data_IF_405561776118
#
_entry.id   IF_405561776118
#
_cell.length_a   1.000
_cell.length_b   1.000
_cell.length_c   1.000
_cell.angle_alpha   90.00
_cell.angle_beta   90.00
_cell.angle_gamma   90.00
#
_symmetry.space_group_name_H-M   'P 1'
#
loop_
_entity.id
_entity.type
_entity.pdbx_description
1 polymer ?
#
# COMPACT_ATOMS: atom_id res chain seq x y z
N UNK A 1 33.62 29.72 16.82
CA UNK A 1 33.33 31.35 16.48
C UNK A 1 32.47 31.32 15.59
N UNK A 2 32.03 32.50 16.17
CA UNK A 2 30.47 32.89 15.59
C UNK A 2 30.71 33.29 14.25
N UNK A 3 30.12 32.78 13.03
CA UNK A 3 30.14 32.96 11.88
C UNK A 3 29.25 33.87 10.85
N UNK A 4 29.83 34.63 9.77
CA UNK A 4 29.38 35.45 9.11
C UNK A 4 28.74 35.15 7.79
N UNK A 5 27.22 35.02 7.89
CA UNK A 5 26.19 34.80 6.49
C UNK A 5 25.72 35.65 5.97
N UNK A 6 24.96 35.39 4.69
CA UNK A 6 24.22 36.15 4.07
C UNK A 6 23.09 35.45 4.15
N UNK A 7 21.81 36.20 4.63
CA UNK A 7 20.98 35.76 5.34
C UNK A 7 19.87 36.38 4.39
N UNK A 8 19.33 35.08 3.52
CA UNK A 8 17.83 35.80 2.38
C UNK A 8 16.95 35.86 2.99
N UNK A 9 16.07 35.21 4.21
CA UNK A 9 15.41 34.57 4.43
C UNK A 9 13.97 35.54 5.12
N UNK A 10 14.81 36.27 6.02
CA UNK A 10 13.61 37.20 6.82
C UNK A 10 13.88 38.94 6.78
N UNK A 11 14.89 39.10 6.57
CA UNK A 11 15.51 40.77 7.22
C UNK A 11 15.67 41.78 6.04
N UNK A 12 14.61 41.32 5.28
CA UNK A 12 15.07 42.38 3.77
C UNK A 12 14.55 44.22 4.52
N UNK A 13 13.60 43.41 5.27
CA UNK A 13 12.74 44.75 6.19
C UNK A 13 13.38 45.14 7.14
N UNK A 14 14.81 44.86 7.81
CA UNK A 14 15.36 45.91 8.88
C UNK A 14 16.48 46.58 8.36
N UNK A 15 16.70 46.61 7.38
CA UNK A 15 17.81 47.56 5.98
C UNK A 15 17.70 49.12 6.66
N UNK A 16 18.10 49.87 7.36
CA UNK A 16 18.64 51.51 7.12
C UNK A 16 17.71 52.22 6.30
N UNK A 17 17.48 51.49 5.01
CA UNK A 17 17.57 51.81 3.64
C UNK A 17 17.80 51.14 2.24
N UNK A 18 17.07 51.40 1.06
CA UNK A 18 16.85 50.61 0.09
C UNK A 18 18.55 50.41 -0.59
N UNK A 19 19.62 50.41 0.30
CA UNK A 19 20.78 51.13 -0.33
C UNK A 19 22.01 50.25 0.67
N UNK A 20 21.52 49.64 1.50
CA UNK A 20 21.69 48.58 2.03
C UNK A 20 21.70 46.92 2.22
N UNK A 21 22.88 46.24 2.31
CA UNK A 21 22.79 44.52 2.04
C UNK A 21 22.91 44.49 3.50
N UNK A 22 21.97 43.66 4.41
CA UNK A 22 22.25 43.31 5.64
C UNK A 22 23.25 41.97 5.66
N UNK A 23 24.16 41.61 6.41
CA UNK A 23 25.30 40.94 6.81
C UNK A 23 24.95 40.30 8.17
N UNK A 24 25.40 39.27 8.95
CA UNK A 24 25.26 38.90 9.87
C UNK A 24 26.56 38.59 10.23
N UNK A 25 27.01 39.54 11.32
CA UNK A 25 28.35 38.79 12.09
C UNK A 25 28.03 37.86 12.56
N UNK A 26 29.36 37.57 13.33
CA UNK A 26 29.60 36.09 14.41
C UNK A 26 28.83 35.80 15.08
N UNK A 27 28.12 36.74 16.04
CA UNK A 27 27.42 36.94 16.99
C UNK A 27 25.87 36.62 16.56
N UNK A 28 25.78 36.28 15.15
CA UNK A 28 24.27 36.75 14.50
C UNK A 28 23.95 37.86 14.16
N UNK A 29 24.38 39.38 14.77
CA UNK A 29 23.94 40.46 14.66
C UNK A 29 24.24 40.99 13.46
N UNK A 30 22.90 41.95 12.83
CA UNK A 30 22.84 42.48 11.77
C UNK A 30 23.75 43.35 11.51
N UNK A 31 24.77 43.50 10.72
CA UNK A 31 25.35 44.58 9.75
C UNK A 31 24.91 45.17 8.76
N UNK A 32 25.49 46.38 8.52
CA UNK A 32 25.04 46.89 7.45
C UNK A 32 25.96 47.28 6.00
N UNK A 33 26.23 47.37 4.90
CA UNK A 33 27.20 47.18 3.97
C UNK A 33 26.36 48.49 2.49
N UNK A 34 27.07 49.42 2.21
CA UNK A 34 25.85 50.27 1.56
C UNK A 34 26.72 49.98 0.08
N UNK A 35 25.36 50.06 -0.61
CA UNK A 35 25.66 49.70 -2.14
C UNK A 35 24.65 50.84 -2.97
N UNK A 36 25.68 52.23 -2.45
CA UNK A 36 24.98 53.43 -3.02
C UNK A 36 25.52 53.67 -4.50
N UNK A 37 26.46 52.88 -5.12
CA UNK A 37 26.78 53.09 -6.32
C UNK A 37 26.57 51.68 -7.16
N UNK A 38 24.99 51.15 -6.64
CA UNK A 38 24.90 49.81 -7.84
C UNK A 38 24.07 50.27 -8.69
N UNK A 39 22.93 51.24 -8.38
CA UNK A 39 21.92 51.52 -8.91
C UNK A 39 21.91 53.71 -9.43
N UNK A 40 22.09 53.87 -10.27
CA UNK A 40 22.46 55.44 -10.72
C UNK A 40 20.57 55.23 -10.67
N UNK A 41 19.72 56.43 -10.61
CA UNK A 41 18.64 56.94 -10.26
C UNK A 41 17.99 57.26 -11.70
N UNK A 42 18.54 56.78 -12.47
CA UNK A 42 18.13 56.97 -14.13
C UNK A 42 18.12 56.01 -15.06
N UNK A 43 18.74 54.28 -14.23
CA UNK A 43 18.78 53.80 -14.80
C UNK A 43 17.72 52.55 -14.76
N UNK A 44 16.91 51.81 -15.76
CA UNK A 44 15.76 51.25 -15.95
C UNK A 44 15.74 50.14 -15.32
N UNK A 45 16.73 49.21 -15.90
CA UNK A 45 17.44 48.45 -15.60
C UNK A 45 18.92 47.74 -15.22
N UNK A 46 18.81 47.11 -14.50
CA UNK A 46 20.49 46.77 -13.97
C UNK A 46 20.60 45.04 -13.76
N UNK A 47 21.09 44.67 -14.36
CA UNK A 47 21.77 43.04 -13.74
C UNK A 47 22.50 42.63 -12.87
N UNK A 48 22.28 42.85 -11.74
CA UNK A 48 23.22 42.14 -10.78
C UNK A 48 23.68 40.77 -11.10
N UNK A 49 25.56 40.62 -11.40
CA UNK A 49 25.72 39.81 -11.50
C UNK A 49 26.51 38.75 -10.78
N UNK A 50 26.91 39.35 -9.36
CA UNK A 50 27.31 38.52 -8.38
C UNK A 50 27.55 39.56 -7.13
N UNK A 51 27.23 39.44 -5.66
CA UNK A 51 27.87 39.74 -4.54
C UNK A 51 28.62 38.98 -3.78
N UNK A 52 29.94 39.35 -3.58
CA UNK A 52 30.68 38.13 -3.14
C UNK A 52 31.12 39.12 -1.95
N UNK A 53 31.84 38.41 -0.60
CA UNK A 53 32.76 39.29 0.32
C UNK A 53 33.86 38.79 0.16
N UNK A 54 35.02 39.52 0.19
CA UNK A 54 36.19 39.54 -0.45
C UNK A 54 37.28 40.06 0.39
N UNK A 55 38.26 39.49 1.12
CA UNK A 55 39.23 40.07 1.83
C UNK A 55 38.87 41.36 2.42
N UNK A 56 37.90 41.41 3.30
CA UNK A 56 37.51 42.83 4.09
C UNK A 56 36.35 43.60 3.50
N UNK A 57 36.04 43.10 2.32
CA UNK A 57 34.91 44.15 1.21
C UNK A 57 33.52 43.21 0.86
N UNK A 58 32.65 44.08 0.63
CA UNK A 58 31.42 43.28 -0.08
C UNK A 58 31.99 43.63 -1.42
N UNK A 59 31.69 43.09 -2.28
CA UNK A 59 31.82 43.28 -4.03
C UNK A 59 30.98 42.78 -4.74
N UNK A 60 30.31 43.76 -5.55
CA UNK A 60 29.09 43.73 -6.06
C UNK A 60 29.09 43.90 -7.45
N UNK A 61 29.20 42.89 -8.34
CA UNK A 61 29.41 43.00 -10.07
C UNK A 61 28.04 42.94 -10.15
N UNK A 62 27.86 44.28 -11.34
CA UNK A 62 26.22 44.19 -12.18
C UNK A 62 26.91 44.51 -13.61
N UNK A 63 25.67 44.59 -14.07
CA UNK A 63 25.90 45.09 -15.83
C UNK A 63 24.82 46.05 -15.61
N UNK A 64 24.82 47.39 -16.00
CA UNK A 64 23.87 48.25 -16.32
C UNK A 64 23.49 48.42 -17.65
N UNK A 65 22.51 49.04 -18.17
CA UNK A 65 22.10 48.98 -19.67
C UNK A 65 22.88 49.50 -20.57
N UNK A 66 23.70 49.91 -20.24
CA UNK A 66 25.48 50.26 -21.20
C UNK A 66 25.90 48.76 -21.76
N UNK A 67 25.81 47.54 -20.92
CA UNK A 67 26.13 46.50 -21.23
C UNK A 67 27.89 46.20 -20.78
N UNK A 68 28.44 47.30 -19.92
CA UNK A 68 29.52 47.20 -19.08
C UNK A 68 29.24 46.84 -18.05
N UNK A 69 30.18 45.40 -17.46
CA UNK A 69 30.07 45.11 -16.34
C UNK A 69 30.90 46.25 -15.07
N UNK A 70 30.24 46.61 -14.23
CA UNK A 70 30.28 47.78 -13.42
C UNK A 70 31.17 46.38 -11.86
N UNK A 71 32.02 47.00 -10.76
CA UNK A 71 32.39 46.25 -9.93
C UNK A 71 32.15 47.28 -8.87
N UNK A 72 31.76 47.14 -7.57
CA UNK A 72 31.49 48.20 -6.65
C UNK A 72 31.94 47.47 -5.60
N UNK A 73 32.97 48.06 -4.54
CA UNK A 73 33.99 47.45 -3.67
C UNK A 73 33.82 48.10 -2.39
N UNK A 74 32.86 48.08 -1.30
CA UNK A 74 32.54 48.48 -0.18
C UNK A 74 33.72 47.80 0.94
N UNK A 75 34.08 48.58 1.80
CA UNK A 75 35.06 48.24 3.03
C UNK A 75 33.92 47.90 4.22
N UNK A 76 34.33 46.53 4.90
CA UNK A 76 33.50 46.23 5.53
C UNK A 76 34.10 46.18 7.42
N UNK A 77 33.10 46.99 8.10
CA UNK A 77 33.98 47.79 9.17
C UNK A 77 33.83 46.50 10.67
N UNK A 78 33.75 45.22 9.90
CA UNK A 78 33.62 44.47 10.81
C UNK A 78 34.42 43.03 10.64
N UNK A 79 34.96 42.45 11.49
CA UNK A 79 36.24 40.99 10.97
C UNK A 79 35.21 39.89 10.52
N UNK A 80 35.77 39.70 9.70
CA UNK A 80 35.13 38.86 8.75
C UNK A 80 36.16 37.64 8.80
N UNK A 81 35.83 36.16 9.21
CA UNK A 81 37.07 35.15 9.10
C UNK A 81 36.09 34.53 7.74
N UNK A 82 36.58 34.55 6.29
CA UNK A 82 36.84 33.35 5.69
C UNK A 82 37.10 32.24 6.06
N UNK A 83 36.04 31.05 5.99
CA UNK A 83 35.96 29.85 6.17
C UNK A 83 36.71 29.14 5.37
N UNK A 84 37.72 29.09 5.56
CA UNK A 84 38.77 28.16 4.67
C UNK A 84 39.16 26.89 4.91
N UNK A 85 37.85 26.33 4.41
CA UNK A 85 37.99 24.52 4.82
C UNK A 85 38.91 23.75 4.49
N UNK A 86 39.53 23.37 5.17
CA UNK A 86 40.98 23.02 4.97
C UNK A 86 40.35 21.20 4.91
N UNK A 87 39.64 20.48 5.70
CA UNK A 87 39.16 19.04 5.64
C UNK A 87 37.30 18.93 6.31
N UNK A 88 36.49 18.64 5.64
CA UNK A 88 35.33 18.06 5.82
C UNK A 88 35.17 16.94 6.05
N UNK A 89 35.10 16.19 7.51
CA UNK A 89 34.64 14.94 7.44
C UNK A 89 33.51 14.59 8.22
N UNK A 90 32.87 13.80 7.94
CA UNK A 90 31.44 12.73 8.97
C UNK A 90 32.53 11.77 10.18
N UNK A 91 31.93 12.15 11.58
CA UNK A 91 32.47 11.19 11.99
C UNK A 91 31.07 10.54 13.01
N UNK A 92 31.32 9.17 12.68
CA UNK A 92 30.12 8.30 13.30
C UNK A 92 30.91 7.95 14.85
N UNK A 93 31.39 8.37 16.17
CA UNK A 93 30.94 8.11 16.71
C UNK A 93 30.21 7.27 17.17
N UNK A 94 30.77 5.81 17.93
CA UNK A 94 29.80 4.71 17.99
C UNK A 94 28.78 4.49 19.10
N UNK A 95 28.13 5.73 19.62
CA UNK A 95 26.89 6.40 20.54
C UNK A 95 26.18 6.77 19.21
N UNK A 96 25.73 7.02 18.11
CA UNK A 96 24.71 6.79 17.47
C UNK A 96 24.59 8.71 16.91
N UNK A 97 25.56 9.18 17.22
CA UNK A 97 25.56 10.98 17.10
C UNK A 97 26.51 11.56 15.91
N UNK A 98 25.82 11.69 14.84
CA UNK A 98 26.76 11.85 13.51
C UNK A 98 27.37 13.39 14.14
N UNK A 99 28.63 13.58 13.82
CA UNK A 99 29.47 14.95 13.74
C UNK A 99 29.89 15.45 12.59
N UNK A 100 29.55 16.54 12.09
CA UNK A 100 30.48 17.02 10.96
C UNK A 100 31.74 17.97 11.89
N UNK A 101 32.35 17.39 11.26
CA UNK A 101 33.91 17.92 12.11
C UNK A 101 34.42 18.92 10.82
N UNK A 102 34.73 20.17 10.61
CA UNK A 102 35.01 21.23 10.29
C UNK A 102 36.38 21.79 10.88
N UNK A 103 37.64 21.14 10.07
CA UNK A 103 38.91 21.58 10.32
C UNK A 103 39.03 22.65 9.54
N UNK A 104 39.56 23.89 10.11
CA UNK A 104 40.38 25.17 9.35
C UNK A 104 41.23 24.98 9.09
N UNK A 105 41.70 25.79 7.76
CA UNK A 105 42.70 25.85 7.08
C UNK A 105 44.11 26.55 8.31
N UNK A 106 43.67 27.05 9.53
CA UNK A 106 45.01 26.69 10.65
C UNK A 106 44.78 25.60 11.90
N UNK A 107 44.16 24.60 11.23
CA UNK A 107 44.00 23.19 12.22
C UNK A 107 43.27 23.54 13.07
N UNK A 108 42.45 24.35 13.43
CA UNK A 108 41.07 24.22 14.52
C UNK A 108 40.02 23.73 13.74
N UNK A 109 39.64 22.87 14.71
CA UNK A 109 38.33 22.00 14.53
C UNK A 109 37.06 22.31 15.26
N UNK A 110 35.96 22.39 14.65
CA UNK A 110 34.53 22.95 14.82
C UNK A 110 33.66 21.08 14.73
N UNK A 111 33.03 20.76 16.02
CA UNK A 111 31.91 19.77 15.53
C UNK A 111 30.58 20.44 15.66
N UNK A 112 30.19 20.12 14.55
CA UNK A 112 28.84 20.64 14.47
C UNK A 112 27.67 19.62 14.75
N UNK A 113 27.22 19.75 15.81
CA UNK A 113 26.16 18.99 16.76
C UNK A 113 25.54 18.89 15.36
N UNK A 114 25.11 17.03 14.57
CA UNK A 114 23.94 17.20 13.73
C UNK A 114 22.89 16.43 14.12
N UNK A 115 22.85 16.48 15.44
CA UNK A 115 21.60 15.46 16.29
C UNK A 115 19.78 16.71 16.14
N UNK A 116 20.03 17.93 15.43
CA UNK A 116 19.07 18.63 14.90
C UNK A 116 18.83 17.76 13.41
N UNK A 117 19.61 17.50 12.87
CA UNK A 117 19.11 17.34 11.52
C UNK A 117 19.22 15.43 11.63
N UNK A 118 19.20 14.39 12.61
CA UNK A 118 17.93 13.73 13.05
C UNK A 118 16.84 14.32 13.38
N UNK A 119 16.23 14.28 11.93
CA UNK A 119 14.68 14.63 11.42
C UNK A 119 14.37 13.91 12.25
N UNK A 120 13.82 13.80 13.91
CA UNK A 120 12.65 13.84 14.53
C UNK A 120 11.80 13.48 12.94
N UNK A 121 11.66 11.92 12.69
CA UNK A 121 10.52 11.23 12.52
C UNK A 121 9.89 10.43 13.29
N UNK A 122 9.56 11.65 14.34
CA UNK A 122 8.90 11.23 15.45
C UNK A 122 7.25 10.97 15.43
N UNK A 123 6.71 11.34 14.67
CA UNK A 123 5.12 11.25 14.37
C UNK A 123 5.27 10.11 13.85
N UNK A 124 5.15 8.98 15.02
CA UNK A 124 4.29 7.68 14.68
C UNK A 124 2.81 8.12 14.91
N UNK A 125 2.51 7.93 13.08
CA UNK A 125 0.93 8.42 13.05
C UNK A 125 0.20 7.05 13.35
N UNK A 126 -0.88 7.12 13.85
CA UNK A 126 -1.73 6.28 14.61
C UNK A 126 -1.80 4.60 13.52
N UNK A 127 -0.87 5.15 11.87
CA UNK A 127 -1.02 4.21 10.89
C UNK A 127 0.34 3.54 10.78
N UNK A 128 1.29 4.07 10.92
CA UNK A 128 2.83 3.54 10.81
C UNK A 128 3.47 3.74 11.94
N UNK A 129 4.18 3.02 12.16
CA UNK A 129 5.39 2.48 13.10
C UNK A 129 6.66 2.80 12.92
N UNK A 130 7.57 3.56 13.42
CA UNK A 130 8.64 4.08 13.02
C UNK A 130 9.63 3.28 14.32
N UNK A 131 10.58 2.41 13.94
CA UNK A 131 11.62 1.98 14.58
C UNK A 131 12.83 1.78 14.62
N UNK A 132 13.81 1.64 15.31
CA UNK A 132 15.07 1.18 15.42
C UNK A 132 15.80 3.66 15.23
N UNK A 133 17.10 3.56 15.27
CA UNK A 133 18.02 4.84 15.61
C UNK A 133 18.60 5.04 14.51
N UNK A 134 18.70 4.18 13.57
CA UNK A 134 19.71 4.62 12.39
C UNK A 134 20.80 4.25 12.43
N UNK A 135 21.62 3.30 13.21
CA UNK A 135 22.40 2.76 13.46
C UNK A 135 22.54 1.23 12.41
N UNK A 136 23.93 1.01 12.33
CA UNK A 136 23.95 0.06 11.45
C UNK A 136 23.30 -1.53 11.87
N UNK A 137 23.77 -1.59 13.25
CA UNK A 137 22.99 -2.25 14.74
C UNK A 137 21.05 -2.19 14.43
N UNK A 138 20.91 -1.38 14.38
CA UNK A 138 19.52 -0.88 14.59
C UNK A 138 18.94 0.05 13.69
N UNK A 139 18.97 -0.51 12.01
CA UNK A 139 18.58 0.58 11.00
C UNK A 139 17.03 1.05 11.47
N UNK A 140 17.09 2.16 10.60
CA UNK A 140 15.27 2.52 10.79
C UNK A 140 14.86 1.45 10.22
N UNK A 141 13.39 0.83 10.64
CA UNK A 141 12.36 0.41 9.85
C UNK A 141 10.63 1.43 10.19
N UNK A 142 10.45 0.90 8.74
CA UNK A 142 9.07 1.27 9.15
C UNK A 142 7.88 0.33 9.30
N UNK A 143 6.99 0.31 10.57
CA UNK A 143 6.12 -1.07 10.02
C UNK A 143 4.68 -0.40 10.20
N UNK A 144 4.01 -1.55 9.92
CA UNK A 144 2.13 -0.62 9.34
C UNK A 144 1.71 -1.07 10.74
N UNK A 145 1.54 -0.23 11.27
CA UNK A 145 0.46 -0.15 12.41
C UNK A 145 -0.97 -0.97 12.34
N UNK A 146 -1.10 -1.60 13.70
CA UNK A 146 -2.88 -2.34 13.92
C UNK A 146 -3.90 -1.30 13.39
N UNK A 147 -3.68 -0.46 12.95
CA UNK A 147 -5.10 0.37 13.39
C UNK A 147 -5.32 1.03 11.82
N UNK A 148 -4.36 0.82 11.29
CA UNK A 148 -4.01 1.08 9.21
C UNK A 148 -4.95 0.53 8.89
N UNK A 149 -3.91 -1.26 9.33
CA UNK A 149 -4.77 -2.44 8.73
C UNK A 149 -6.05 -2.75 9.22
N UNK A 150 -6.48 -1.97 10.49
CA UNK A 150 -8.40 -2.34 11.03
C UNK A 150 -9.01 -0.92 9.99
N UNK A 151 -8.03 -0.13 9.45
CA UNK A 151 -9.06 0.74 8.65
C UNK A 151 -8.56 0.58 7.00
N UNK A 152 -8.59 -0.02 6.53
CA UNK A 152 -8.16 -0.57 5.01
C UNK A 152 -9.61 -1.00 4.83
N UNK A 153 -10.80 -0.28 4.24
CA UNK A 153 -11.94 -1.08 3.73
C UNK A 153 -12.08 -2.48 3.13
N UNK A 154 -12.04 -3.41 4.17
CA UNK A 154 -11.74 -4.82 2.61
C UNK A 154 -13.24 -5.17 2.38
N UNK A 155 -13.00 -4.67 1.22
CA UNK A 155 -14.45 -4.59 0.47
C UNK A 155 -13.63 -5.72 -1.13
N UNK A 156 -13.61 -6.25 -0.48
CA UNK A 156 -14.25 -7.92 -1.74
C UNK A 156 -14.31 -7.86 -3.43
N UNK A 157 -13.04 -7.40 -3.98
CA UNK A 157 -12.46 -7.46 -4.77
C UNK A 157 -11.36 -8.52 -5.08
N UNK A 158 -10.34 -8.70 -4.00
CA UNK A 158 -9.29 -9.48 -4.11
C UNK A 158 -9.28 -11.18 -3.19
N UNK A 159 -9.41 -12.19 -3.81
CA UNK A 159 -9.15 -13.43 -3.53
C UNK A 159 -7.93 -13.20 -2.62
N UNK A 160 -7.16 -12.70 -2.39
CA UNK A 160 -5.59 -12.53 -1.45
C UNK A 160 -6.09 -12.81 0.13
N UNK A 161 -7.09 -11.83 0.26
CA UNK A 161 -7.36 -11.85 1.96
C UNK A 161 -8.23 -12.51 3.02
N UNK A 162 -8.13 -13.82 2.34
CA UNK A 162 -8.51 -15.32 3.14
C UNK A 162 -7.49 -15.42 3.90
N UNK A 163 -7.53 -15.31 4.99
CA UNK A 163 -6.51 -15.78 6.31
C UNK A 163 -6.90 -16.76 7.08
N UNK A 164 -6.53 -18.10 6.81
CA UNK A 164 -7.29 -19.05 7.21
C UNK A 164 -6.07 -19.59 8.06
N UNK A 165 -6.41 -20.20 9.25
CA UNK A 165 -5.39 -21.16 10.31
C UNK A 165 -5.23 -22.25 9.92
N UNK A 166 -4.05 -22.58 9.83
CA UNK A 166 -3.58 -23.67 9.67
C UNK A 166 -4.06 -25.00 10.35
N UNK A 167 -4.72 -24.71 11.37
CA UNK A 167 -5.68 -25.62 12.29
C UNK A 167 -7.12 -25.82 11.54
N UNK A 168 -7.73 -24.91 10.66
CA UNK A 168 -8.73 -25.25 10.15
C UNK A 168 -8.55 -25.60 8.80
N UNK A 169 -7.25 -25.56 8.23
CA UNK A 169 -6.74 -26.56 6.88
C UNK A 169 -6.57 -28.02 7.56
N UNK A 170 -6.06 -28.28 8.52
CA UNK A 170 -5.69 -29.77 8.70
C UNK A 170 -6.92 -30.26 8.92
N UNK A 171 -8.18 -29.45 9.92
CA UNK A 171 -9.23 -29.79 10.05
C UNK A 171 -10.04 -30.89 9.43
N UNK A 172 -10.22 -30.03 7.97
CA UNK A 172 -10.75 -29.86 6.82
C UNK A 172 -9.79 -30.97 5.92
N UNK A 173 -9.10 -30.82 5.83
CA UNK A 173 -7.83 -32.05 5.40
C UNK A 173 -8.11 -33.55 5.66
N UNK A 174 -8.43 -33.64 7.07
CA UNK A 174 -8.60 -34.96 7.16
C UNK A 174 -10.29 -35.41 7.11
N UNK A 175 -11.04 -34.72 6.43
CA UNK A 175 -12.13 -35.03 6.07
C UNK A 175 -12.26 -35.30 4.38
N UNK A 176 -11.47 -35.52 3.47
CA UNK A 176 -10.88 -36.13 2.47
C UNK A 176 -10.38 -35.36 1.09
N UNK A 177 -9.50 -35.88 0.22
CA UNK A 177 -8.37 -35.78 -0.67
C UNK A 177 -9.00 -34.46 -1.00
N UNK A 178 -7.80 -33.37 -0.42
CA UNK A 178 -7.12 -31.87 -0.76
C UNK A 178 -8.13 -31.10 0.02
N UNK A 179 -7.93 -30.15 0.61
CA UNK A 179 -8.28 -28.27 1.15
C UNK A 179 -8.99 -27.53 -0.54
N UNK A 180 -9.99 -27.14 -0.57
CA UNK A 180 -10.31 -26.14 -1.32
C UNK A 180 -11.01 -24.78 -0.51
N UNK A 181 -10.89 -23.67 -1.44
CA UNK A 181 -11.58 -22.43 -0.97
C UNK A 181 -12.91 -22.31 -1.50
N UNK A 182 -14.04 -22.41 -0.64
CA UNK A 182 -15.68 -22.50 -1.30
C UNK A 182 -16.03 -21.31 -0.68
N UNK A 183 -16.70 -20.35 -1.28
CA UNK A 183 -17.24 -18.97 -1.43
C UNK A 183 -18.82 -19.55 0.02
N UNK A 184 -19.06 -18.92 1.12
CA UNK A 184 -20.14 -18.94 2.04
C UNK A 184 -21.16 -18.34 1.66
N UNK A 185 -22.62 -18.22 1.67
CA UNK A 185 -22.94 -17.39 0.97
C UNK A 185 -24.00 -17.40 2.75
N UNK A 186 -23.71 -17.83 3.91
CA UNK A 186 -24.40 -16.96 4.73
C UNK A 186 -23.61 -16.08 5.47
N UNK A 187 -22.20 -16.86 5.11
CA UNK A 187 -21.15 -15.37 6.32
C UNK A 187 -20.39 -14.78 4.97
N UNK A 188 -20.83 -14.86 3.94
CA UNK A 188 -20.48 -14.19 2.67
C UNK A 188 -19.03 -14.14 2.64
N UNK A 189 -18.47 -15.23 3.07
CA UNK A 189 -16.78 -15.57 3.09
C UNK A 189 -16.36 -16.20 2.37
N UNK A 190 -14.95 -16.70 1.65
CA UNK A 190 -14.31 -17.79 1.29
C UNK A 190 -14.05 -18.08 2.66
N UNK A 191 -14.17 -19.75 2.73
CA UNK A 191 -13.75 -20.39 3.80
C UNK A 191 -13.66 -22.21 3.64
N UNK A 192 -11.89 -22.40 3.91
CA UNK A 192 -11.75 -24.07 3.51
C UNK A 192 -12.93 -24.58 3.70
N UNK A 193 -12.92 -25.93 2.75
CA UNK A 193 -13.57 -26.68 3.07
C UNK A 193 -12.96 -27.97 2.32
N UNK A 194 -13.01 -29.26 2.84
CA UNK A 194 -12.67 -30.50 1.92
C UNK A 194 -13.09 -30.85 0.55
N UNK A 195 -12.37 -31.14 0.09
CA UNK A 195 -12.75 -31.15 -1.42
C UNK A 195 -13.42 -32.21 -1.72
N UNK A 196 -12.80 -33.53 -0.90
CA UNK A 196 -14.56 -34.32 -0.68
C UNK A 196 -16.08 -34.13 -0.50
N UNK A 197 -15.76 -33.13 0.29
CA UNK A 197 -17.19 -32.07 0.72
C UNK A 197 -17.50 -31.55 -0.16
N UNK A 198 -17.46 -30.71 -1.11
CA UNK A 198 -17.51 -30.02 -1.95
C UNK A 198 -17.76 -30.60 -3.45
N UNK A 199 -16.92 -31.89 -3.90
CA UNK A 199 -17.47 -32.88 -4.75
C UNK A 199 -18.81 -33.10 -4.56
N UNK A 200 -19.18 -33.68 -3.20
CA UNK A 200 -20.60 -33.91 -3.10
C UNK A 200 -21.71 -32.35 -3.15
N UNK A 201 -21.30 -31.66 -3.18
CA UNK A 201 -22.01 -30.52 -3.31
C UNK A 201 -21.91 -30.02 -4.85
N UNK A 202 -21.70 -31.00 -5.84
CA UNK A 202 -21.72 -30.56 -7.11
C UNK A 202 -23.38 -31.16 -7.74
N UNK A 203 -23.86 -30.63 -8.31
CA UNK A 203 -24.90 -31.54 -8.98
C UNK A 203 -24.65 -32.98 -9.51
N UNK A 204 -25.21 -34.00 -9.48
CA UNK A 204 -25.24 -34.98 -10.31
C UNK A 204 -25.74 -35.06 -11.20
N UNK A 205 -25.79 -35.75 -12.51
CA UNK A 205 -26.36 -35.62 -13.78
C UNK A 205 -26.57 -37.25 -13.92
N UNK A 206 -27.84 -38.05 -13.76
CA UNK A 206 -28.24 -39.34 -14.27
C UNK A 206 -28.43 -39.00 -15.61
N UNK A 207 -28.58 -39.90 -16.72
CA UNK A 207 -29.35 -40.07 -17.85
C UNK A 207 -29.61 -41.15 -17.71
N UNK A 208 -30.74 -41.60 -17.90
CA UNK A 208 -31.55 -42.86 -18.40
C UNK A 208 -32.12 -42.49 -19.69
N UNK A 209 -31.86 -43.29 -20.89
CA UNK A 209 -31.78 -43.28 -21.81
C UNK A 209 -32.62 -44.29 -22.55
N UNK A 210 -33.37 -44.77 -23.87
CA UNK A 210 -34.30 -45.76 -24.19
C UNK A 210 -35.43 -46.64 -23.16
N UNK A 211 -35.91 -45.31 -22.14
CA UNK A 211 -36.46 -45.81 -21.55
C UNK A 211 -37.94 -45.94 -22.05
N UNK A 212 -38.36 -47.88 -22.67
CA UNK A 212 -39.74 -47.81 -23.32
C UNK A 212 -41.04 -48.60 -22.32
N UNK A 213 -40.83 -48.56 -21.11
CA UNK A 213 -42.13 -49.67 -19.84
C UNK A 213 -41.55 -49.18 -18.79
N UNK A 214 -42.82 -49.17 -17.96
CA UNK A 214 -42.28 -48.70 -16.91
C UNK A 214 -42.82 -47.22 -16.67
N UNK A 215 -42.70 -46.62 -15.09
CA UNK A 215 -43.51 -45.24 -14.63
C UNK A 215 -42.02 -44.46 -13.82
N UNK A 216 -40.99 -45.09 -14.01
CA UNK A 216 -39.60 -44.78 -12.54
C UNK A 216 -38.59 -44.94 -13.14
N UNK A 217 -37.71 -44.30 -12.68
CA UNK A 217 -36.04 -44.28 -12.79
C UNK A 217 -35.65 -44.65 -11.83
N UNK A 218 -34.33 -45.29 -11.48
CA UNK A 218 -34.29 -45.61 -10.23
C UNK A 218 -32.57 -44.38 -9.87
N UNK A 219 -32.17 -43.68 -9.24
CA UNK A 219 -31.33 -43.45 -8.86
C UNK A 219 -30.22 -44.18 -8.22
N UNK A 220 -28.71 -43.60 -8.92
CA UNK A 220 -27.52 -44.15 -8.14
C UNK A 220 -27.43 -43.82 -6.66
N UNK A 221 -28.55 -43.43 -5.73
CA UNK A 221 -28.41 -42.71 -4.20
C UNK A 221 -29.94 -42.96 -4.29
N UNK A 222 -29.99 -43.10 -2.88
CA UNK A 222 -31.65 -43.63 -1.86
C UNK A 222 -32.01 -41.70 -1.81
N UNK A 223 -32.85 -41.49 -1.98
CA UNK A 223 -33.84 -40.32 -1.86
C UNK A 223 -33.11 -39.79 -0.09
N UNK A 224 -33.22 -40.53 0.61
CA UNK A 224 -32.81 -40.55 1.58
C UNK A 224 -31.09 -39.83 1.61
N UNK A 225 -30.44 -39.83 1.13
CA UNK A 225 -29.40 -39.44 0.90
C UNK A 225 -29.11 -38.07 0.28
N UNK A 226 -29.93 -37.92 -1.03
CA UNK A 226 -29.87 -36.53 -1.30
C UNK A 226 -30.64 -35.25 -1.31
N UNK A 227 -30.56 -34.26 -0.97
CA UNK A 227 -31.11 -33.27 -1.06
C UNK A 227 -31.88 -32.61 -1.91
N UNK A 228 -33.56 -32.90 -1.08
CA UNK A 228 -34.44 -33.15 -2.25
C UNK A 228 -35.36 -31.82 -2.84
N UNK A 229 -34.65 -30.93 -2.21
CA UNK A 229 -34.62 -29.38 -3.02
C UNK A 229 -33.91 -29.19 -3.97
N UNK A 230 -33.05 -30.36 -4.53
CA UNK A 230 -32.11 -29.84 -5.45
C UNK A 230 -32.83 -30.67 -7.17
N UNK A 231 -33.90 -31.62 -6.51
CA UNK A 231 -34.10 -32.83 -7.55
C UNK A 231 -34.66 -31.82 -8.79
N UNK A 232 -34.17 -31.86 -9.96
CA UNK A 232 -34.64 -31.52 -11.45
C UNK A 232 -34.76 -32.67 -12.32
N UNK A 233 -35.82 -32.72 -12.78
CA UNK A 233 -36.26 -33.79 -13.59
C UNK A 233 -36.65 -33.75 -15.13
N UNK A 234 -36.21 -33.60 -16.17
CA UNK A 234 -35.71 -33.72 -17.22
C UNK A 234 -36.40 -34.58 -18.11
N UNK A 235 -37.80 -34.61 -19.34
CA UNK A 235 -37.99 -35.73 -19.91
C UNK A 235 -38.14 -34.90 -21.39
N UNK A 236 -37.53 -35.65 -22.03
CA UNK A 236 -36.98 -35.53 -23.90
C UNK A 236 -36.84 -33.88 -23.78
N UNK A 237 -36.09 -33.46 -22.66
CA UNK A 237 -35.42 -32.13 -22.43
C UNK A 237 -36.49 -31.26 -22.05
N UNK A 238 -37.67 -31.80 -21.44
CA UNK A 238 -38.73 -30.56 -21.16
C UNK A 238 -38.32 -30.58 -19.19
N UNK A 239 -38.39 -29.78 -18.76
CA UNK A 239 -38.23 -29.76 -17.36
C UNK A 239 -39.31 -30.16 -16.80
N UNK A 240 -39.93 -31.27 -15.83
CA UNK A 240 -41.25 -31.88 -14.79
C UNK A 240 -41.32 -30.81 -13.79
N UNK A 241 -42.43 -30.80 -13.42
CA UNK A 241 -43.13 -30.36 -11.97
C UNK A 241 -43.13 -31.43 -10.74
N UNK A 242 -42.28 -31.29 -9.73
CA UNK A 242 -42.65 -31.63 -8.98
C UNK A 242 -43.93 -32.18 -8.45
N UNK A 243 -44.66 -32.91 -7.91
CA UNK A 243 -45.92 -33.37 -6.82
C UNK A 243 -46.86 -33.42 -8.41
N UNK A 244 -46.77 -33.04 -9.70
CA UNK A 244 -47.69 -32.68 -10.72
C UNK A 244 -46.92 -33.63 -11.68
N UNK A 245 -45.89 -33.71 -12.22
CA UNK A 245 -45.73 -34.48 -12.78
C UNK A 245 -44.60 -35.68 -12.38
N UNK A 246 -43.77 -36.15 -11.37
CA UNK A 246 -42.80 -36.59 -10.83
C UNK A 246 -43.31 -36.71 -9.50
N UNK A 247 -42.88 -37.71 -8.71
CA UNK A 247 -43.20 -37.62 -7.28
C UNK A 247 -41.53 -38.81 -6.72
N UNK A 248 -40.91 -38.57 -5.54
CA UNK A 248 -40.08 -39.35 -5.19
C UNK A 248 -40.54 -39.66 -3.32
N UNK A 249 -39.95 -40.48 -2.74
CA UNK A 249 -40.42 -40.60 -1.33
C UNK A 249 -41.69 -42.06 -1.29
N UNK A 250 -41.61 -42.96 -2.49
CA UNK A 250 -42.82 -43.72 -2.54
C UNK A 250 -42.06 -44.91 -2.14
N UNK A 251 -43.00 -45.86 -1.15
CA UNK A 251 -43.25 -46.51 -0.22
C UNK A 251 -42.94 -47.80 -1.24
N UNK A 252 -41.16 -48.64 -1.17
CA UNK A 252 -40.66 -49.49 -1.78
C UNK A 252 -39.78 -49.19 -3.03
N UNK A 253 -39.67 -48.13 -3.29
CA UNK A 253 -38.68 -47.38 -4.20
C UNK A 253 -37.97 -46.21 -3.24
N UNK A 254 -36.98 -46.59 -2.60
CA UNK A 254 -36.22 -45.52 -2.00
C UNK A 254 -35.08 -44.97 -2.80
N UNK A 255 -35.34 -44.87 -3.97
CA UNK A 255 -34.01 -44.33 -4.81
C UNK A 255 -34.89 -44.11 -6.17
N UNK A 256 -36.18 -44.22 -5.78
CA UNK A 256 -37.50 -43.79 -7.21
C UNK A 256 -37.92 -42.22 -7.73
N UNK A 257 -37.82 -42.08 -8.30
CA UNK A 257 -38.66 -40.86 -9.23
C UNK A 257 -39.52 -40.95 -10.08
N UNK A 258 -40.57 -42.17 -9.55
CA UNK A 258 -42.11 -41.94 -10.58
C UNK A 258 -42.56 -41.48 -10.99
N UNK A 259 -42.98 -41.12 -12.20
CA UNK A 259 -43.32 -40.32 -13.23
C UNK A 259 -45.25 -40.44 -13.35
N UNK A 260 -45.49 -39.15 -13.53
CA UNK A 260 -47.30 -39.40 -13.55
C UNK A 260 -47.82 -40.26 -14.64
N UNK A 261 -46.69 -40.24 -15.43
CA UNK A 261 -46.83 -41.28 -17.00
C UNK A 261 -46.34 -41.90 -17.34
N UNK A 262 -46.63 -43.06 -17.49
CA UNK A 262 -45.84 -44.16 -17.68
C UNK A 262 -44.98 -44.25 -19.04
N UNK A 263 -44.08 -44.79 -18.85
CA UNK A 263 -43.40 -45.19 -20.55
C UNK A 263 -43.70 -45.56 -21.52
N UNK A 264 -44.65 -45.31 -22.73
CA UNK A 264 -45.52 -46.12 -23.79
C UNK A 264 -44.43 -46.61 -24.94
N UNK A 265 -44.71 -47.75 -25.03
CA UNK A 265 -44.09 -48.72 -25.66
C UNK A 265 -44.26 -48.28 -27.06
N UNK A 266 -42.99 -47.89 -27.82
CA UNK A 266 -42.85 -47.05 -29.10
C UNK A 266 -42.36 -45.96 -29.37
N UNK A 267 -42.35 -45.74 -27.92
CA UNK A 267 -41.68 -43.89 -28.18
C UNK A 267 -40.60 -44.09 -27.10
N UNK A 268 -39.23 -44.12 -27.20
CA UNK A 268 -38.27 -44.48 -25.99
C UNK A 268 -38.12 -43.09 -25.84
N UNK A 269 -38.08 -43.01 -24.49
CA UNK A 269 -37.77 -41.94 -24.21
C UNK A 269 -36.70 -41.68 -23.18
N UNK A 270 -35.97 -40.11 -23.10
CA UNK A 270 -34.83 -39.47 -22.22
C UNK A 270 -35.58 -39.32 -21.04
N UNK A 271 -35.07 -39.51 -19.88
CA UNK A 271 -34.84 -38.92 -18.81
C UNK A 271 -34.01 -38.52 -17.65
N UNK A 272 -33.71 -37.10 -17.22
CA UNK A 272 -32.36 -36.96 -17.23
C UNK A 272 -32.77 -35.97 -15.72
N UNK A 273 -32.08 -36.34 -14.37
CA UNK A 273 -32.19 -35.94 -13.50
C UNK A 273 -30.96 -35.51 -12.33
N UNK A 274 -31.07 -34.12 -12.25
CA UNK A 274 -30.29 -33.34 -11.87
C UNK A 274 -30.50 -33.57 -10.69
N UNK A 275 -29.53 -33.57 -9.46
CA UNK A 275 -29.89 -33.56 -7.84
C UNK A 275 -27.98 -33.74 -7.19
N UNK A 276 -27.81 -33.10 -6.11
CA UNK A 276 -27.46 -33.05 -5.12
C UNK A 276 -27.23 -33.89 -3.82
N UNK A 277 -26.15 -34.42 -3.18
CA UNK A 277 -26.11 -35.35 -2.43
C UNK A 277 -26.20 -34.44 -0.55
N UNK A 278 -26.67 -35.39 -0.09
CA UNK A 278 -26.75 -34.37 1.62
C UNK A 278 -25.49 -34.79 1.66
N UNK A 279 -24.59 -33.70 2.46
CA UNK A 279 -23.37 -33.62 3.17
C UNK A 279 -22.90 -35.05 4.22
N UNK A 280 -21.77 -35.30 3.98
CA UNK A 280 -21.19 -36.94 3.94
C UNK A 280 -21.55 -38.20 3.26
N UNK A 281 -22.27 -37.76 2.38
CA UNK A 281 -22.66 -39.01 1.17
C UNK A 281 -21.27 -39.73 0.65
N UNK A 282 -20.79 -40.45 0.75
CA UNK A 282 -19.84 -40.48 -0.56
C UNK A 282 -19.94 -40.53 -1.85
N UNK A 283 -19.00 -40.33 -2.20
CA UNK A 283 -19.46 -40.11 -4.15
C UNK A 283 -19.62 -41.92 -4.54
N UNK A 284 -20.65 -42.59 -5.02
CA UNK A 284 -19.67 -44.06 -5.20
C UNK A 284 -19.45 -44.18 -6.70
#
# INVERSE_FOLDING_TARGET
MAETRIRLDKQIQKAPGNKYVPLSDGNGELQYAGIDAVVKATETLTRLNSVEVVNGHLVVKYTPEDGNQQVVSTPLNFSQTDINVADARLENPSTGVYRLIITESDGTTYPVDLTALLATVTQNTEQIILSGNGTPQSPLSATLSQVLLDSIPRNLDALDDVAVSIDIVNQEALKGSGVVLAWDSVTSQWVPKSAGTVGQANELTEVFRNLVSGDHVNLSYAISQIDTTSIKVYRNGLRLEHMMDYRYNNAGLPNGIVLAGGFTEGYPEKIIVDYRLKPGVPLS
#
